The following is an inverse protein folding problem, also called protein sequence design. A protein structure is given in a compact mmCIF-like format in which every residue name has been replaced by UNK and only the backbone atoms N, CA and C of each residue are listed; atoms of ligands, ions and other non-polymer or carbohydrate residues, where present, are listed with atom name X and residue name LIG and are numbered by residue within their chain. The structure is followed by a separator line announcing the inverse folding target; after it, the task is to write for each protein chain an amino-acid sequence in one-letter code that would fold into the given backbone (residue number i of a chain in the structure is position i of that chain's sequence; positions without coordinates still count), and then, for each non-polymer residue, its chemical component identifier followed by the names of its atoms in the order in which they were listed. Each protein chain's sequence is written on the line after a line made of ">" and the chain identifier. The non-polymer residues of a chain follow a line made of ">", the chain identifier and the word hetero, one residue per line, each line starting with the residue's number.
data_IF_562860242137
#
_entry.id   IF_562860242137
#
_cell.length_a   1.000
_cell.length_b   1.000
_cell.length_c   1.000
_cell.angle_alpha   90.00
_cell.angle_beta   90.00
_cell.angle_gamma   90.00
#
_symmetry.space_group_name_H-M   'P 1'
#
loop_
_entity.id
_entity.type
_entity.pdbx_description
1 polymer ?
#
# COMPACT_ATOMS: atom_id res chain seq x y z
N UNK A 1 -16.35 29.87 -2.89
CA UNK A 1 -16.58 29.18 -1.78
C UNK A 1 -15.46 30.05 -0.31
N UNK A 2 -16.04 30.19 0.78
CA UNK A 2 -14.71 31.17 1.23
C UNK A 2 -14.00 29.80 2.48
N UNK A 3 -12.96 29.75 2.68
CA UNK A 3 -12.21 28.31 3.01
C UNK A 3 -11.44 29.26 4.09
N UNK A 4 -11.56 28.10 5.17
CA UNK A 4 -11.63 28.17 6.99
C UNK A 4 -10.12 28.10 7.12
N UNK A 5 -9.27 27.14 6.21
CA UNK A 5 -7.89 26.92 6.71
C UNK A 5 -7.50 26.57 5.24
N UNK A 6 -6.06 27.34 4.82
CA UNK A 6 -5.28 27.00 3.51
C UNK A 6 -4.09 25.94 4.24
N UNK A 7 -3.26 25.14 3.12
CA UNK A 7 -2.40 24.30 3.55
C UNK A 7 -2.16 23.62 2.08
N UNK A 8 -0.83 23.32 2.46
CA UNK A 8 0.09 22.68 1.16
C UNK A 8 -0.93 21.21 0.75
N UNK A 9 -0.99 20.69 1.55
CA UNK A 9 -1.69 19.31 1.51
C UNK A 9 -2.85 18.77 2.37
N UNK A 10 -4.02 18.36 1.93
CA UNK A 10 -4.74 17.50 2.70
C UNK A 10 -4.89 15.93 3.04
N UNK A 11 -4.49 15.82 3.85
CA UNK A 11 -5.03 14.14 4.14
C UNK A 11 -6.68 13.74 4.80
N UNK A 12 -6.98 12.86 4.03
CA UNK A 12 -8.64 12.81 4.60
C UNK A 12 -8.47 12.02 5.37
N UNK A 13 -7.29 10.98 6.04
CA UNK A 13 -7.36 9.57 6.76
C UNK A 13 -5.96 10.13 7.72
N UNK A 14 -5.78 9.72 9.08
CA UNK A 14 -4.68 9.44 9.50
C UNK A 14 -4.23 8.15 9.94
N UNK A 15 -4.48 7.20 9.09
CA UNK A 15 -3.78 5.80 9.07
C UNK A 15 -2.21 5.88 8.30
N UNK A 16 -1.70 4.74 8.34
CA UNK A 16 -0.43 4.85 7.96
C UNK A 16 0.50 5.63 6.68
N UNK A 17 -0.79 5.51 5.85
CA UNK A 17 -0.63 6.08 4.41
C UNK A 17 -0.49 7.98 4.22
N UNK A 18 -1.58 8.17 5.12
CA UNK A 18 -2.08 9.86 5.36
C UNK A 18 -1.04 10.30 6.14
N UNK A 19 -0.55 9.68 7.17
CA UNK A 19 0.62 9.82 7.99
C UNK A 19 2.15 10.41 7.53
N UNK A 20 2.70 9.23 6.54
CA UNK A 20 3.85 9.43 5.52
C UNK A 20 3.32 10.53 4.38
N UNK A 21 2.44 10.26 4.08
CA UNK A 21 2.30 11.89 3.40
C UNK A 21 2.18 13.32 3.85
N UNK A 22 1.79 13.35 5.13
CA UNK A 22 1.93 14.39 6.08
C UNK A 22 3.15 15.05 6.39
N UNK A 23 4.26 13.47 6.79
CA UNK A 23 5.72 13.56 6.99
C UNK A 23 6.17 14.21 5.88
N UNK A 24 6.44 13.44 4.95
CA UNK A 24 7.02 14.15 3.48
C UNK A 24 6.83 15.19 3.35
N UNK A 25 5.67 15.90 3.23
CA UNK A 25 5.41 17.24 2.89
C UNK A 25 5.59 18.12 3.91
N UNK A 26 5.59 17.53 5.45
CA UNK A 26 6.22 18.72 6.56
C UNK A 26 7.74 18.50 6.07
N UNK A 27 8.69 17.65 5.88
CA UNK A 27 10.26 17.72 6.00
C UNK A 27 10.30 18.33 4.64
N UNK A 28 9.91 18.97 3.24
CA UNK A 28 9.96 19.69 2.50
C UNK A 28 9.58 21.08 2.90
N UNK A 29 8.89 21.60 3.95
CA UNK A 29 8.39 22.81 4.72
C UNK A 29 6.99 23.05 4.16
N UNK A 30 5.88 22.11 3.60
CA UNK A 30 4.73 22.54 3.41
C UNK A 30 4.01 22.47 4.54
N UNK A 31 2.91 23.24 5.00
CA UNK A 31 1.84 23.25 5.62
C UNK A 31 0.96 21.49 5.05
N UNK A 32 0.99 21.28 6.33
CA UNK A 32 -0.31 19.98 6.43
C UNK A 32 -1.80 20.14 6.98
N UNK A 33 -2.72 19.63 6.41
CA UNK A 33 -4.14 19.30 7.21
C UNK A 33 -4.71 17.72 7.73
N UNK A 34 -4.64 16.69 8.72
CA UNK A 34 -4.76 15.47 8.82
C UNK A 34 -5.72 15.58 9.51
N UNK A 35 -6.75 14.98 8.25
CA UNK A 35 -8.19 14.54 9.39
C UNK A 35 -8.08 12.70 10.01
N UNK A 36 -8.19 13.13 11.29
CA UNK A 36 -8.88 11.72 11.63
C UNK A 36 -9.64 11.06 11.84
N UNK A 37 -10.73 10.63 10.86
CA UNK A 37 -11.67 10.08 10.89
C UNK A 37 -11.79 8.56 11.80
N UNK A 38 -13.00 8.32 12.02
CA UNK A 38 -13.04 6.94 12.82
C UNK A 38 -12.96 5.86 11.96
N UNK A 39 -13.17 4.62 12.56
CA UNK A 39 -12.89 3.48 12.02
C UNK A 39 -14.04 2.97 11.22
N UNK A 40 -14.13 3.31 9.57
CA UNK A 40 -14.93 2.31 8.76
C UNK A 40 -14.95 1.10 8.74
N UNK A 41 -16.04 0.27 8.34
CA UNK A 41 -15.62 -1.28 7.88
C UNK A 41 -15.09 -1.35 6.53
N UNK A 42 -14.08 -2.76 6.68
CA UNK A 42 -13.09 -2.83 5.30
C UNK A 42 -14.44 -3.27 4.21
N UNK A 43 -14.40 -2.38 3.39
CA UNK A 43 -16.02 -3.01 2.04
C UNK A 43 -15.17 -3.68 1.24
N UNK A 44 -16.11 -5.23 1.23
CA UNK A 44 -15.45 -6.00 -0.04
C UNK A 44 -16.28 -5.70 -0.87
N UNK A 45 -15.69 -4.98 -2.34
CA UNK A 45 -16.30 -5.01 -3.34
C UNK A 45 -15.89 -4.05 -4.70
N UNK A 46 -16.46 -3.60 -5.15
CA UNK A 46 -15.39 -2.76 -6.22
C UNK A 46 -14.81 -1.82 -6.00
N UNK A 47 -13.77 -1.20 -7.26
CA UNK A 47 -12.31 -0.37 -6.23
C UNK A 47 -13.18 0.82 -6.00
N UNK A 48 -14.28 1.29 -6.44
CA UNK A 48 -15.21 2.67 -5.89
C UNK A 48 -15.69 1.90 -4.31
N UNK A 49 -16.68 1.11 -3.61
CA UNK A 49 -16.39 0.57 -2.64
C UNK A 49 -15.34 0.63 -1.78
N UNK A 50 -13.93 0.33 -2.56
CA UNK A 50 -12.69 0.29 -1.67
C UNK A 50 -12.66 2.09 -1.51
N UNK A 51 -12.23 2.65 -2.33
CA UNK A 51 -11.70 3.91 -1.72
C UNK A 51 -12.67 4.50 -0.94
N UNK A 52 -14.15 4.57 -1.08
CA UNK A 52 -15.34 4.99 -0.32
C UNK A 52 -15.24 4.04 1.05
N UNK A 53 -14.89 3.40 1.52
CA UNK A 53 -14.15 2.55 2.54
C UNK A 53 -13.45 3.17 3.31
N UNK A 54 -12.10 3.66 2.51
CA UNK A 54 -11.12 4.65 3.43
C UNK A 54 -12.05 5.99 3.43
N UNK A 55 -12.71 6.03 3.15
CA UNK A 55 -13.99 7.32 4.18
C UNK A 55 -14.50 6.66 4.77
N UNK A 56 -14.67 7.10 6.18
CA UNK A 56 -15.62 6.43 7.66
C UNK A 56 -16.56 6.45 7.07
N UNK A 57 -17.20 7.50 6.74
CA UNK A 57 -18.98 7.63 6.62
C UNK A 57 -18.89 8.08 5.30
N UNK A 58 -19.56 7.08 4.43
CA UNK A 58 -19.44 7.26 2.58
C UNK A 58 -20.16 8.33 2.45
N UNK A 59 -19.37 9.16 1.39
CA UNK A 59 -19.56 10.36 0.88
C UNK A 59 -20.91 10.81 0.40
N UNK A 60 -21.78 11.21 0.90
CA UNK A 60 -23.08 11.19 0.38
C UNK A 60 -23.22 12.50 -1.15
N UNK A 61 -21.61 13.31 -1.63
CA UNK A 61 -22.04 14.28 -2.40
C UNK A 61 -21.23 13.62 -3.91
N UNK A 62 -22.12 13.94 -4.76
CA UNK A 62 -21.97 13.64 -5.79
C UNK A 62 -20.78 13.47 -6.92
N UNK A 63 -20.17 14.84 -6.64
CA UNK A 63 -19.37 15.15 -7.56
C UNK A 63 -17.94 14.51 -7.02
N UNK A 64 -18.03 14.46 -5.37
CA UNK A 64 -17.06 13.18 -5.31
C UNK A 64 -16.80 12.24 -5.42
N UNK A 65 -18.15 11.58 -5.49
CA UNK A 65 -18.34 10.24 -6.04
C UNK A 65 -18.27 10.07 -7.34
N UNK A 66 -18.45 10.87 -8.13
CA UNK A 66 -18.42 10.74 -9.60
C UNK A 66 -16.52 10.77 -9.81
N UNK A 67 -16.36 11.65 -8.98
CA UNK A 67 -14.50 11.62 -9.02
C UNK A 67 -14.04 10.63 -9.06
N UNK A 68 -14.07 9.90 -7.84
CA UNK A 68 -13.75 8.61 -7.01
C UNK A 68 -14.20 7.44 -8.09
N UNK A 69 -15.25 7.53 -8.79
CA UNK A 69 -15.88 6.65 -9.99
C UNK A 69 -15.09 6.74 -10.91
N UNK A 70 -14.76 8.27 -11.41
CA UNK A 70 -14.14 8.02 -12.86
C UNK A 70 -12.49 7.72 -12.71
N UNK A 71 -11.45 7.95 -11.38
CA UNK A 71 -10.59 7.67 -10.71
C UNK A 71 -10.15 6.29 -11.00
N UNK A 72 -10.94 5.42 -10.65
CA UNK A 72 -10.94 3.93 -10.17
C UNK A 72 -11.62 3.12 -11.82
N UNK A 73 -12.50 3.79 -12.61
CA UNK A 73 -13.06 2.90 -13.67
C UNK A 73 -12.28 2.00 -14.68
N UNK A 74 -11.16 2.21 -14.44
CA UNK A 74 -10.24 1.27 -15.52
C UNK A 74 -9.71 -0.06 -14.59
N UNK A 75 -9.89 0.04 -13.40
CA UNK A 75 -9.49 -0.85 -12.71
C UNK A 75 -10.06 -2.28 -12.48
N UNK A 76 -9.36 -3.10 -12.55
CA UNK A 76 -10.14 -4.44 -13.08
C UNK A 76 -10.56 -4.84 -11.49
N UNK A 77 -11.24 -6.12 -11.42
CA UNK A 77 -11.75 -6.74 -10.20
C UNK A 77 -10.53 -6.74 -9.03
N UNK A 78 -10.47 -6.06 -7.78
CA UNK A 78 -9.47 -6.05 -7.01
C UNK A 78 -8.83 -7.58 -6.52
N UNK A 79 -7.79 -7.69 -6.61
CA UNK A 79 -7.25 -9.22 -5.87
C UNK A 79 -7.80 -9.46 -4.42
N UNK A 80 -8.03 -10.23 -4.14
CA UNK A 80 -8.82 -11.16 -3.22
C UNK A 80 -7.78 -11.22 -1.74
N UNK A 81 -6.79 -11.72 -2.51
CA UNK A 81 -5.36 -12.07 -1.27
C UNK A 81 -4.56 -10.67 -1.07
N UNK A 82 -5.08 -9.68 -1.04
CA UNK A 82 -4.57 -8.14 -0.36
C UNK A 82 -4.18 -7.99 0.61
N UNK A 83 -5.83 -8.31 1.28
CA UNK A 83 -6.46 -7.88 2.30
C UNK A 83 -6.09 -7.94 3.49
N UNK A 84 -4.97 -8.83 3.66
CA UNK A 84 -4.55 -9.56 5.00
C UNK A 84 -3.38 -9.47 5.07
N UNK A 85 -2.80 -9.21 3.96
CA UNK A 85 -0.80 -8.51 3.88
C UNK A 85 -0.70 -7.45 4.85
N UNK A 86 0.33 -7.87 5.67
CA UNK A 86 0.83 -6.78 6.78
C UNK A 86 1.72 -5.77 5.38
N UNK A 87 2.18 -4.67 5.79
CA UNK A 87 2.83 -3.97 5.45
C UNK A 87 4.02 -4.47 4.27
N UNK A 88 4.03 -4.38 2.94
CA UNK A 88 5.54 -5.31 2.02
C UNK A 88 6.72 -4.74 2.54
N UNK A 89 7.39 -5.43 2.37
CA UNK A 89 8.87 -5.45 2.71
C UNK A 89 9.64 -5.92 1.09
N UNK A 90 10.30 -4.49 0.28
CA UNK A 90 10.66 -4.61 -0.91
C UNK A 90 12.25 -4.80 -1.11
N UNK A 91 13.14 -5.72 -1.54
CA UNK A 91 14.02 -5.56 -1.66
C UNK A 91 14.06 -4.50 -2.81
N UNK A 92 15.20 -3.88 -2.97
CA UNK A 92 15.97 -2.61 -3.95
C UNK A 92 17.09 -2.52 -4.53
N UNK A 93 17.86 -2.24 -5.69
CA UNK A 93 19.07 -2.08 -5.78
C UNK A 93 19.12 -0.21 -5.66
N UNK A 94 20.47 -0.35 -4.71
CA UNK A 94 20.91 0.78 -4.60
C UNK A 94 20.72 1.57 -5.99
N UNK A 95 20.49 2.57 -6.06
CA UNK A 95 20.53 3.54 -7.67
C UNK A 95 21.96 3.51 -7.80
N UNK A 96 22.31 2.95 -8.76
CA UNK A 96 23.38 3.37 -9.32
C UNK A 96 23.67 4.76 -10.06
N UNK A 97 24.35 5.42 -9.74
CA UNK A 97 24.36 6.97 -9.79
C UNK A 97 25.26 7.46 -11.43
N UNK A 98 24.65 6.39 -12.21
CA UNK A 98 25.12 6.52 -13.71
C UNK A 98 24.14 6.77 -14.62
N UNK A 99 23.01 6.91 -14.36
CA UNK A 99 21.52 7.04 -15.18
C UNK A 99 21.63 8.80 -15.86
N UNK A 100 22.82 9.21 -16.12
CA UNK A 100 22.78 10.45 -16.04
C UNK A 100 22.30 10.78 -17.85
N UNK A 101 21.18 10.01 -17.72
CA UNK A 101 20.51 10.11 -19.23
C UNK A 101 19.09 10.29 -18.76
N UNK A 102 17.80 11.56 -19.47
CA UNK A 102 16.52 11.34 -19.70
C UNK A 102 15.99 10.67 -20.42
N UNK A 103 16.01 9.20 -19.60
CA UNK A 103 15.49 8.16 -20.10
C UNK A 103 13.73 8.39 -19.70
N UNK A 104 13.31 8.66 -20.10
CA UNK A 104 11.74 8.54 -20.22
C UNK A 104 11.12 6.97 -20.25
N UNK A 105 10.53 6.70 -18.73
CA UNK A 105 10.34 5.40 -18.36
C UNK A 105 9.21 4.91 -19.43
N UNK A 106 8.94 3.76 -20.19
CA UNK A 106 8.12 3.67 -21.32
C UNK A 106 6.52 3.42 -20.27
N UNK A 107 5.76 4.22 -20.99
CA UNK A 107 4.54 4.13 -20.42
C UNK A 107 3.85 2.26 -20.83
N UNK A 108 3.56 2.35 -19.48
CA UNK A 108 2.94 0.69 -19.59
C UNK A 108 1.24 1.05 -19.17
N UNK A 109 0.60 0.89 -19.61
CA UNK A 109 -0.98 1.75 -19.31
C UNK A 109 -1.63 0.49 -18.07
N UNK A 110 -1.64 -0.57 -19.00
CA UNK A 110 -2.03 -1.81 -18.20
C UNK A 110 -1.40 -2.13 -17.17
N UNK A 111 -0.38 -1.95 -16.84
CA UNK A 111 0.97 -2.47 -15.67
C UNK A 111 0.36 -1.10 -14.40
N UNK A 112 0.26 0.10 -14.99
CA UNK A 112 -0.30 1.13 -13.63
C UNK A 112 -1.85 0.84 -13.44
N UNK A 113 -2.86 0.37 -14.07
CA UNK A 113 -4.64 -0.43 -13.64
C UNK A 113 -4.06 -1.39 -12.72
N UNK A 114 -3.00 -2.44 -13.15
CA UNK A 114 -2.59 -3.35 -11.54
C UNK A 114 -2.08 -2.76 -10.71
N UNK A 115 -1.03 -1.64 -10.79
CA UNK A 115 -0.33 -1.24 -9.86
C UNK A 115 -1.36 -0.65 -8.42
N UNK A 116 -2.09 0.43 -9.38
CA UNK A 116 -3.48 0.98 -8.57
C UNK A 116 -4.46 0.22 -8.00
N UNK A 117 -4.98 -1.58 -8.90
CA UNK A 117 -5.70 -1.96 -8.21
C UNK A 117 -4.66 -2.66 -6.36
N UNK A 118 -3.40 -3.26 -6.68
CA UNK A 118 -2.41 -3.17 -5.46
C UNK A 118 -2.89 -2.54 -4.04
N UNK A 119 -2.58 -1.26 -4.95
CA UNK A 119 -2.76 0.06 -4.16
C UNK A 119 -3.90 -0.27 -3.25
N UNK A 120 -5.19 0.13 -3.83
CA UNK A 120 -6.87 -0.65 -3.35
C UNK A 120 -6.98 -1.64 -2.13
N UNK A 121 -6.16 -2.88 -2.49
CA UNK A 121 -6.04 -3.56 -1.72
C UNK A 121 -5.33 -3.32 -0.69
N UNK A 122 -4.24 -2.72 -0.40
CA UNK A 122 -3.52 -2.65 0.87
C UNK A 122 -3.78 -1.62 1.65
N UNK A 123 -4.11 -2.20 2.45
CA UNK A 123 -4.97 -1.27 3.94
C UNK A 123 -3.98 0.29 4.22
N UNK A 124 -2.53 0.14 3.37
CA UNK A 124 -1.66 1.32 3.52
C UNK A 124 -1.59 1.91 2.38
N UNK A 125 -2.64 1.62 1.30
CA UNK A 125 -2.66 2.42 0.18
C UNK A 125 -3.06 3.69 0.34
N UNK A 126 -3.02 4.61 -1.00
CA UNK A 126 -3.63 6.02 -0.88
C UNK A 126 -3.86 6.09 -2.42
N UNK A 127 -4.82 7.44 -2.92
CA UNK A 127 -5.08 7.97 -3.85
C UNK A 127 -4.54 9.36 -3.65
N UNK A 128 -3.61 9.99 -4.11
CA UNK A 128 -3.32 11.79 -4.75
C UNK A 128 -3.78 12.13 -5.51
N UNK A 129 -4.53 13.47 -5.54
CA UNK A 129 -5.96 13.97 -6.31
C UNK A 129 -5.12 14.41 -7.63
N UNK A 130 -3.90 14.59 -7.45
CA UNK A 130 -2.74 15.26 -8.04
C UNK A 130 -1.36 13.99 -8.41
N UNK A 131 -0.88 13.65 -9.89
CA UNK A 131 0.33 13.30 -10.00
C UNK A 131 1.11 14.36 -9.89
N UNK A 132 2.13 14.24 -8.65
CA UNK A 132 3.22 14.90 -8.11
C UNK A 132 4.69 13.92 -7.80
N UNK A 133 5.42 15.10 -8.48
CA UNK A 133 6.95 14.14 -8.03
C UNK A 133 7.43 15.02 -6.57
N UNK A 134 6.61 14.33 -5.76
CA UNK A 134 6.90 14.77 -4.46
C UNK A 134 8.98 14.19 -3.86
N UNK A 135 9.88 14.95 -4.28
CA UNK A 135 11.22 14.61 -4.72
C UNK A 135 11.52 13.34 -4.38
N UNK A 136 10.88 12.18 -5.37
CA UNK A 136 10.87 10.99 -5.45
C UNK A 136 12.09 10.72 -6.12
N UNK A 137 13.32 9.42 -5.74
CA UNK A 137 14.07 9.01 -6.44
C UNK A 137 13.38 7.52 -7.20
N UNK A 138 13.65 7.31 -8.58
CA UNK A 138 13.32 6.40 -9.35
C UNK A 138 14.23 5.14 -9.03
N UNK A 139 13.88 4.15 -8.41
CA UNK A 139 14.98 2.86 -7.87
C UNK A 139 14.17 1.79 -8.73
N UNK A 140 14.95 0.76 -9.23
CA UNK A 140 15.08 -0.86 -9.25
C UNK A 140 14.79 -2.07 -8.08
N UNK A 141 13.07 -2.12 -8.56
CA UNK A 141 13.31 -3.17 -7.29
C UNK A 141 13.60 -4.38 -8.04
N UNK A 142 13.75 -5.65 -7.20
CA UNK A 142 14.36 -6.78 -7.07
C UNK A 142 13.31 -7.41 -8.19
N UNK A 143 12.81 -7.31 -8.93
CA UNK A 143 11.31 -8.00 -9.49
C UNK A 143 11.65 -7.50 -10.99
N UNK A 144 12.82 -6.38 -11.25
CA UNK A 144 13.24 -5.57 -11.97
C UNK A 144 11.92 -4.20 -12.42
N UNK A 145 10.88 -3.96 -11.55
CA UNK A 145 9.93 -3.10 -11.72
C UNK A 145 10.40 -1.87 -11.02
N UNK A 146 10.44 -0.46 -12.51
CA UNK A 146 10.83 0.64 -11.77
C UNK A 146 9.60 1.40 -10.94
N UNK A 147 10.32 1.72 -9.80
CA UNK A 147 9.16 2.52 -9.03
C UNK A 147 9.14 3.96 -8.56
N UNK A 148 8.82 5.27 -8.28
CA UNK A 148 9.24 6.48 -7.61
C UNK A 148 8.80 5.96 -5.45
N UNK A 149 10.05 6.43 -5.50
CA UNK A 149 10.40 6.41 -3.76
C UNK A 149 10.45 7.98 -3.33
N UNK A 150 9.63 8.21 -2.48
CA UNK A 150 9.79 9.22 -1.79
C UNK A 150 9.74 8.66 -0.07
N UNK A 151 11.07 8.79 0.17
CA UNK A 151 11.90 8.30 2.09
C UNK A 151 11.25 9.39 2.52
N UNK A 152 10.95 8.68 3.96
CA UNK A 152 10.26 9.25 4.92
C UNK A 152 11.07 9.11 6.19
N UNK A 153 11.73 7.94 6.37
CA UNK A 153 12.89 7.48 6.73
C UNK A 153 12.88 6.41 7.70
N UNK A 154 13.72 6.10 8.63
CA UNK A 154 14.47 4.53 8.93
C UNK A 154 13.97 4.18 10.23
N UNK A 155 13.30 2.92 10.11
CA UNK A 155 13.03 2.17 11.44
C UNK A 155 13.59 0.91 11.69
N UNK A 156 13.68 -0.08 12.88
CA UNK A 156 13.57 -0.82 12.75
C UNK A 156 11.99 -1.58 13.51
N UNK A 157 11.07 -2.52 12.46
CA UNK A 157 9.43 -2.55 12.76
C UNK A 157 9.63 -4.21 13.88
N UNK A 158 8.71 -3.75 15.18
CA UNK A 158 8.49 -4.89 15.81
C UNK A 158 7.94 -6.24 15.16
N UNK A 159 8.56 -7.51 15.33
CA UNK A 159 8.33 -8.54 14.80
C UNK A 159 6.81 -9.29 15.10
N UNK A 160 6.24 -9.49 14.27
CA UNK A 160 4.80 -9.74 14.83
C UNK A 160 3.49 -8.71 14.70
N UNK A 161 3.63 -7.92 14.13
CA UNK A 161 2.82 -6.42 13.70
C UNK A 161 3.40 -5.10 13.26
N UNK A 162 4.21 -5.78 11.83
CA UNK A 162 4.87 -4.43 11.29
C UNK A 162 3.61 -3.34 11.16
N UNK A 163 2.82 -3.49 10.90
CA UNK A 163 2.20 -2.20 9.94
C UNK A 163 1.60 -1.57 11.19
N UNK A 164 1.34 -2.18 12.60
CA UNK A 164 1.35 -1.13 13.84
C UNK A 164 2.24 -0.64 14.26
N UNK A 165 3.28 -1.24 14.50
CA UNK A 165 4.45 -0.74 14.55
C UNK A 165 5.06 0.84 13.78
N UNK A 166 5.10 0.52 12.39
CA UNK A 166 5.33 2.13 11.58
C UNK A 166 4.39 2.64 11.82
N UNK A 167 2.59 2.18 11.65
CA UNK A 167 2.02 3.43 12.66
C UNK A 167 2.70 4.18 13.47
N UNK A 168 2.76 3.48 14.58
CA UNK A 168 3.37 4.22 16.10
C UNK A 168 4.31 5.24 15.58
N UNK A 169 5.29 4.68 15.04
CA UNK A 169 6.54 5.24 14.62
C UNK A 169 6.37 6.83 13.88
N UNK A 170 4.95 6.71 13.05
CA UNK A 170 4.81 7.93 12.13
C UNK A 170 3.99 8.33 12.93
N UNK A 171 3.01 8.01 13.69
CA UNK A 171 2.48 8.98 14.50
C UNK A 171 3.81 9.88 15.51
N UNK A 172 4.58 9.17 15.99
CA UNK A 172 5.50 10.04 16.47
C UNK A 172 6.36 10.58 15.56
N UNK A 173 6.43 10.44 14.44
CA UNK A 173 7.34 11.40 13.38
C UNK A 173 6.45 13.03 12.94
N UNK A 174 5.14 12.67 13.31
CA UNK A 174 3.97 13.33 13.26
C UNK A 174 4.31 14.64 13.79
N UNK A 175 3.95 13.91 15.30
CA UNK A 175 4.27 14.71 16.35
C UNK A 175 5.41 15.34 16.62
N UNK A 176 6.31 15.16 16.21
CA UNK A 176 7.91 15.61 16.37
C UNK A 176 8.39 16.79 15.18
N UNK A 177 7.24 16.80 14.18
CA UNK A 177 7.22 17.76 13.45
C UNK A 177 5.99 18.81 13.81
N UNK A 178 5.19 18.72 14.73
CA UNK A 178 4.47 19.34 15.13
C UNK A 178 3.01 19.54 14.37
N UNK A 179 2.91 18.09 13.30
CA UNK A 179 1.71 17.64 12.86
C UNK A 179 0.11 17.23 13.64
N UNK A 180 -0.30 18.16 13.99
CA UNK A 180 -1.88 18.03 14.07
C UNK A 180 -2.74 17.12 13.59
N UNK A 181 -3.11 16.03 14.09
CA UNK A 181 -4.39 15.25 13.40
C UNK A 181 -5.39 15.56 13.79
N UNK A 182 -6.74 16.26 13.71
CA UNK A 182 -7.82 16.52 14.03
C UNK A 182 -8.86 15.91 14.11
N UNK A 183 -8.70 15.06 15.10
CA UNK A 183 -9.77 14.00 15.47
C UNK A 183 -11.10 14.62 15.44
N UNK A 184 -12.45 13.30 14.73
CA UNK A 184 -13.67 13.80 14.57
C UNK A 184 -13.74 14.60 13.34
N UNK A 185 -12.38 14.24 12.36
CA UNK A 185 -12.62 15.18 10.84
C UNK A 185 -13.41 14.13 10.10
N UNK A 186 -13.96 14.32 9.55
CA UNK A 186 -14.94 12.87 8.26
C UNK A 186 -15.22 13.81 7.18
N UNK A 187 -14.48 13.39 6.03
CA UNK A 187 -14.63 13.76 4.47
C UNK A 187 -16.19 14.25 4.51
N UNK A 188 -16.88 15.39 4.26
CA UNK A 188 -17.68 15.97 3.55
C UNK A 188 -18.04 15.60 2.09
N UNK A 189 -16.84 16.33 1.50
CA UNK A 189 -16.54 16.46 -0.14
C UNK A 189 -15.39 16.85 -0.48
N UNK A 190 -14.76 16.26 -1.28
CA UNK A 190 -13.81 17.10 -2.14
C UNK A 190 -14.32 18.34 -3.18
N UNK A 191 -13.44 19.36 -3.14
CA UNK A 191 -13.94 20.66 -3.75
C UNK A 191 -13.40 20.92 -5.50
N UNK A 192 -14.07 20.97 -6.48
CA UNK A 192 -13.61 21.21 -7.43
C UNK A 192 -13.41 22.34 -7.80
N UNK A 193 -12.42 23.15 -8.50
CA UNK A 193 -12.85 24.42 -9.42
C UNK A 193 -11.72 24.02 -10.94
N UNK A 194 -12.44 24.22 -11.62
CA UNK A 194 -12.16 24.18 -12.88
C UNK A 194 -11.62 22.75 -13.64
N UNK A 195 -12.54 21.80 -13.00
CA UNK A 195 -12.13 20.27 -13.00
C UNK A 195 -10.95 20.16 -11.80
N UNK A 196 -10.03 20.88 -11.61
CA UNK A 196 -8.94 20.36 -10.75
C UNK A 196 -9.25 20.66 -9.48
N UNK A 197 -8.60 19.30 -8.43
CA UNK A 197 -9.39 18.99 -6.78
C UNK A 197 -8.42 20.19 -6.42
N UNK A 198 -9.14 21.46 -5.39
CA UNK A 198 -8.47 22.46 -5.22
C UNK A 198 -8.30 22.36 -3.52
N UNK A 199 -9.58 21.46 -2.68
CA UNK A 199 -9.60 21.19 -1.32
C UNK A 199 -10.49 20.38 -1.05
N UNK A 200 -11.45 20.03 0.33
CA UNK A 200 -11.68 19.45 0.72
C UNK A 200 -12.77 20.09 1.69
N UNK A 201 -14.27 19.27 2.39
CA UNK A 201 -14.35 20.12 3.39
C UNK A 201 -14.96 18.89 4.49
N UNK A 202 -14.88 18.81 5.33
CA UNK A 202 -14.94 18.14 6.85
C UNK A 202 -16.16 18.75 7.36
N UNK A 203 -17.25 17.18 7.91
CA UNK A 203 -17.72 17.12 9.12
C UNK A 203 -16.90 17.33 10.14
N UNK A 204 -17.09 18.15 11.34
CA UNK A 204 -16.17 18.12 12.29
C UNK A 204 -17.37 18.25 13.89
N UNK A 205 -17.24 18.28 15.09
CA UNK A 205 -17.80 18.20 16.18
C UNK A 205 -18.69 19.83 16.56
N UNK A 206 -17.82 20.46 15.48
CA UNK A 206 -18.48 22.39 15.25
C UNK A 206 -18.76 22.58 14.24
N UNK A 207 -18.81 22.01 13.30
CA UNK A 207 -20.15 22.01 12.25
C UNK A 207 -18.57 21.73 10.81
N UNK A 208 -19.15 22.54 9.88
CA UNK A 208 -18.07 22.37 8.33
C UNK A 208 -17.18 23.17 8.85
N UNK A 209 -15.55 22.25 7.77
CA UNK A 209 -14.67 23.08 8.25
C UNK A 209 -13.80 22.47 6.39
N UNK A 210 -13.50 24.39 5.56
CA UNK A 210 -13.60 23.78 4.62
C UNK A 210 -11.65 24.29 4.33
N UNK A 211 -11.03 23.14 3.92
CA UNK A 211 -9.61 23.65 3.76
C UNK A 211 -8.89 23.25 2.20
N UNK A 212 -8.30 24.68 2.03
CA UNK A 212 -7.94 24.39 0.63
C UNK A 212 -6.76 23.82 0.73
N UNK A 213 -6.12 23.59 0.05
CA UNK A 213 -5.10 22.55 -0.52
C UNK A 213 -4.34 23.20 -1.81
N UNK A 214 -2.64 23.50 -1.78
CA UNK A 214 -2.28 24.58 -2.82
C UNK A 214 -1.65 22.93 -3.51
N UNK A 215 -1.22 21.59 -3.42
CA UNK A 215 -0.64 20.81 -3.65
C UNK A 215 -1.66 19.92 -3.99
N UNK A 216 -2.80 20.00 -3.11
CA UNK A 216 -3.26 18.44 -3.71
C UNK A 216 -4.06 17.62 -2.79
N UNK A 217 -5.13 17.14 -2.79
CA UNK A 217 -5.56 16.04 -1.78
C UNK A 217 -5.21 14.64 -1.57
N UNK A 218 -4.88 14.07 -0.56
CA UNK A 218 -4.49 12.46 -0.23
C UNK A 218 -5.89 11.51 -0.08
N UNK A 219 -6.40 11.28 -0.78
CA UNK A 219 -7.52 9.62 -0.08
C UNK A 219 -6.48 8.79 0.65
N UNK A 220 -6.93 8.46 1.96
CA UNK A 220 -5.83 7.44 2.59
C UNK A 220 -6.99 6.88 3.83
N UNK A 221 -6.86 5.58 3.96
CA UNK A 221 -7.50 5.14 5.18
C UNK A 221 -7.53 5.84 6.47
N UNK A 222 -8.26 5.55 7.35
CA UNK A 222 -8.02 5.85 8.90
C UNK A 222 -6.78 5.05 9.57
N UNK A 223 -6.98 5.13 10.98
CA UNK A 223 -5.78 4.34 11.68
C UNK A 223 -6.86 3.17 11.95
N UNK A 224 -7.96 2.81 11.83
CA UNK A 224 -8.34 1.26 12.28
C UNK A 224 -8.85 0.66 11.26
N UNK A 225 -8.05 0.94 10.52
CA UNK A 225 -7.48 -0.07 9.08
C UNK A 225 -6.35 -1.41 9.69
N UNK A 226 -5.94 -0.97 10.70
CA UNK A 226 -4.72 -1.58 10.90
C UNK A 226 -4.83 -2.70 11.65
N UNK A 227 -5.98 -3.42 11.81
CA UNK A 227 -6.12 -4.61 12.53
C UNK A 227 -5.26 -5.46 11.83
N UNK A 228 -5.69 -6.67 12.74
CA UNK A 228 -5.23 -8.25 12.53
C UNK A 228 -4.37 -8.49 11.25
N UNK A 229 -3.21 -8.51 11.07
CA UNK A 229 -2.42 -8.62 9.41
C UNK A 229 -1.58 -9.83 9.62
N UNK A 230 -1.60 -10.81 8.65
CA UNK A 230 -0.64 -11.64 8.96
C UNK A 230 0.94 -11.05 8.48
N UNK A 231 1.39 -11.33 9.45
CA UNK A 231 3.01 -10.68 9.20
C UNK A 231 3.55 -11.42 8.19
N UNK A 232 3.97 -10.43 7.31
CA UNK A 232 4.58 -10.76 6.52
C UNK A 232 5.90 -11.09 6.42
N UNK A 233 7.52 -11.76 5.61
CA UNK A 233 8.44 -11.89 5.88
C UNK A 233 9.45 -10.60 6.27
N UNK A 234 9.92 -10.52 7.35
CA UNK A 234 11.03 -9.89 7.81
C UNK A 234 12.56 -10.15 7.56
N UNK A 235 13.11 -9.19 6.91
CA UNK A 235 14.90 -9.63 7.37
C UNK A 235 15.36 -10.31 8.46
N UNK A 236 16.19 -11.12 8.04
CA UNK A 236 17.14 -11.54 9.47
C UNK A 236 17.96 -11.00 10.39
N UNK A 237 17.56 -10.28 11.17
CA UNK A 237 18.17 -9.57 12.50
C UNK A 237 17.61 -8.16 12.68
N UNK A 238 18.36 -7.38 13.43
CA UNK A 238 17.88 -5.75 13.83
C UNK A 238 18.03 -4.93 12.77
N UNK A 239 17.91 -5.19 11.36
CA UNK A 239 17.83 -4.25 10.57
C UNK A 239 16.86 -3.41 10.26
N UNK A 240 17.57 -1.75 10.50
CA UNK A 240 16.33 -0.88 10.08
C UNK A 240 16.04 -0.82 8.28
N UNK A 241 15.15 -0.46 8.49
CA UNK A 241 14.10 -0.79 6.76
C UNK A 241 13.89 0.72 6.57
N UNK A 242 13.66 0.69 5.18
CA UNK A 242 13.53 2.32 5.14
C UNK A 242 11.97 2.67 4.93
N UNK A 243 11.22 3.38 5.34
CA UNK A 243 9.84 3.43 5.29
C UNK A 243 9.56 4.46 4.08
N UNK A 244 8.93 3.97 3.30
CA UNK A 244 8.90 4.90 1.17
C UNK A 244 7.51 5.04 1.84
N UNK A 245 7.10 6.35 0.81
CA UNK A 245 5.53 6.23 0.03
C UNK A 245 7.04 5.73 -1.60
N UNK A 246 5.69 4.55 -1.64
CA UNK A 246 5.79 4.09 -3.33
C UNK A 246 4.38 4.36 -4.00
N UNK A 247 4.88 4.40 -5.22
CA UNK A 247 4.13 4.49 -6.25
C UNK A 247 4.59 4.36 -7.65
N UNK A 248 4.11 4.45 -9.25
CA UNK A 248 4.28 4.54 -10.23
C UNK A 248 5.03 5.44 -11.15
N UNK A 249 5.89 5.87 -11.57
CA UNK A 249 5.46 6.84 -12.68
C UNK A 249 4.21 7.35 -13.59
N UNK A 250 4.04 8.97 -13.32
CA UNK A 250 2.47 9.17 -13.84
C UNK A 250 1.28 8.20 -12.89
N UNK A 251 1.43 7.62 -12.34
CA UNK A 251 0.33 6.78 -11.18
C UNK A 251 -0.61 7.94 -10.33
N UNK A 252 -0.96 8.16 -9.99
CA UNK A 252 -1.88 8.98 -8.73
C UNK A 252 -1.55 8.07 -7.33
N UNK A 253 -1.92 6.60 -7.66
CA UNK A 253 -1.70 5.28 -6.66
C UNK A 253 -0.26 5.09 -6.13
N UNK A 254 -0.32 5.04 -5.19
CA UNK A 254 0.58 4.41 -3.97
C UNK A 254 0.36 3.65 -3.09
N UNK A 255 1.27 3.53 -2.43
CA UNK A 255 1.45 2.62 -0.89
C UNK A 255 2.39 3.22 -0.34
N UNK A 256 2.47 2.70 1.30
CA UNK A 256 3.80 2.96 1.91
C UNK A 256 4.00 1.34 2.01
N UNK A 257 5.38 1.30 1.83
CA UNK A 257 6.47 -0.04 1.81
C UNK A 257 7.73 0.44 2.50
N UNK A 258 7.92 -0.92 3.20
CA UNK A 258 9.16 -0.92 4.04
C UNK A 258 10.04 -1.34 2.93
N UNK A 259 11.31 -0.39 2.47
CA UNK A 259 12.39 -0.60 1.76
C UNK A 259 13.59 -1.51 2.17
N UNK A 260 14.65 -2.38 1.62
CA UNK A 260 15.83 -2.91 2.18
C UNK A 260 16.78 -3.07 0.96
N UNK A 261 18.20 -3.12 0.82
CA UNK A 261 18.69 -3.11 -0.43
C UNK A 261 19.08 -5.14 0.31
N UNK A 262 18.69 -5.56 1.04
CA UNK A 262 19.53 -6.59 1.73
C UNK A 262 18.00 -7.86 1.64
N UNK A 263 18.70 -9.32 1.06
CA UNK A 263 17.94 -9.99 0.94
C UNK A 263 17.18 -10.44 2.13
N UNK A 264 15.87 -10.50 1.71
CA UNK A 264 14.78 -11.06 2.79
C UNK A 264 15.13 -12.44 2.51
N UNK A 265 15.53 -13.33 3.94
CA UNK A 265 15.43 -14.62 3.79
C UNK A 265 13.99 -15.00 3.80
N UNK A 266 13.48 -16.03 2.61
CA UNK A 266 12.11 -16.57 2.42
C UNK A 266 12.29 -17.77 3.94
N UNK A 267 11.27 -17.66 4.37
CA UNK A 267 10.67 -18.66 5.53
C UNK A 267 10.95 -20.04 4.82
N UNK A 268 12.14 -20.70 5.70
CA UNK A 268 12.46 -22.21 4.88
C UNK A 268 11.15 -22.92 5.18
N UNK A 269 10.60 -23.37 4.01
CA UNK A 269 9.09 -24.52 4.37
C UNK A 269 9.66 -25.81 4.99
N UNK A 270 8.50 -25.66 6.39
CA UNK A 270 8.97 -27.04 7.20
C UNK A 270 9.28 -27.99 6.54
N UNK A 271 10.95 -28.44 6.22
CA UNK A 271 11.09 -29.77 5.80
C UNK A 271 10.49 -30.58 6.44
N UNK A 272 9.82 -31.77 6.22
CA UNK A 272 8.96 -32.93 7.11
C UNK A 272 10.28 -33.68 7.39
N UNK A 273 10.52 -33.31 8.66
CA UNK A 273 11.60 -34.23 9.16
C UNK A 273 10.94 -35.73 9.31
N UNK A 274 11.60 -36.83 8.42
CA UNK A 274 11.03 -38.01 8.37
C UNK A 274 11.24 -38.29 9.87
N UNK A 275 10.23 -39.13 10.22
CA UNK A 275 10.68 -39.90 11.23
C UNK A 275 11.31 -40.78 11.51
N UNK A 276 12.63 -40.65 11.82
CA UNK A 276 13.43 -42.44 11.92
C UNK A 276 13.02 -43.06 13.45
N UNK A 277 12.18 -43.41 13.20
CA UNK A 277 11.44 -44.56 14.14
C UNK A 277 13.15 -45.55 14.27
N UNK A 278 13.77 -45.66 14.95
CA UNK A 278 14.71 -46.54 15.28
C UNK A 278 13.77 -48.14 15.82
N UNK A 279 13.35 -48.78 14.91
CA UNK A 279 13.06 -50.27 15.33
C UNK A 279 14.06 -51.27 15.04
N UNK A 280 14.84 -51.24 16.20
CA UNK A 280 15.36 -52.82 16.51
C UNK A 280 14.49 -53.78 16.79
N UNK A 281 14.13 -54.67 15.90
CA UNK A 281 14.80 -56.17 16.29
C UNK A 281 14.72 -56.96 15.15
N UNK A 282 15.04 -57.99 15.17
CA UNK A 282 15.38 -59.41 14.90
C UNK A 282 15.09 -60.17 13.17
N UNK A 283 16.16 -60.62 12.82
CA UNK A 283 16.26 -61.87 11.68
C UNK A 283 14.55 -62.41 11.52
N UNK A 284 14.19 -62.84 10.67
CA UNK A 284 14.31 -64.20 9.92
C UNK A 284 14.24 -63.59 8.46
N UNK A 285 14.92 -64.39 7.25
CA UNK A 285 14.65 -64.24 6.02
C UNK A 285 13.16 -64.89 5.07
N UNK A 286 12.96 -64.42 4.29
CA UNK A 286 12.40 -64.97 2.97
C UNK A 286 12.13 -64.09 1.77
N UNK A 287 12.31 -64.37 0.72
CA UNK A 287 11.87 -64.36 -0.65
C UNK A 287 10.57 -63.21 -1.18
N UNK A 288 11.66 -61.84 -1.95
CA UNK A 288 10.91 -62.05 -3.68
C UNK A 288 9.63 -61.42 -3.57
N UNK A 289 9.81 -59.93 -4.13
CA UNK A 289 8.94 -59.39 -4.96
C UNK A 289 8.40 -57.75 -5.04
N UNK A 290 9.64 -57.66 -6.15
CA UNK A 290 9.23 -55.86 -6.78
C UNK A 290 8.05 -55.64 -7.07
N UNK A 291 7.93 -54.34 -6.60
CA UNK A 291 6.45 -53.32 -7.41
C UNK A 291 7.40 -52.62 -7.84
N UNK A 292 6.65 -52.71 -9.48
CA UNK A 292 6.94 -52.22 -10.31
C UNK A 292 6.23 -50.93 -10.71
N UNK A 293 6.50 -49.58 -10.58
CA UNK A 293 5.96 -48.35 -10.92
C UNK A 293 5.44 -47.98 -12.43
N UNK A 294 4.45 -48.32 -12.85
CA UNK A 294 3.90 -47.80 -13.93
C UNK A 294 3.78 -46.72 -13.69
N UNK A 295 4.69 -45.99 -15.31
CA UNK A 295 4.27 -44.77 -15.42
C UNK A 295 3.36 -44.02 -16.30
N UNK A 296 1.84 -43.68 -15.94
CA UNK A 296 0.88 -43.73 -16.81
C UNK A 296 1.14 -42.28 -17.85
N UNK A 297 1.56 -42.34 -19.20
CA UNK A 297 1.02 -41.57 -20.36
C UNK A 297 0.16 -41.14 -20.05
N UNK A 298 -0.56 -39.89 -20.12
CA UNK A 298 -1.51 -39.48 -20.62
C UNK A 298 -1.76 -38.52 -21.99
N UNK A 299 -1.97 -38.96 -22.75
CA UNK A 299 -1.93 -39.07 -24.34
C UNK A 299 -2.87 -37.71 -24.17
N UNK A 300 -2.48 -36.67 -25.36
CA UNK A 300 -3.60 -35.68 -26.01
C UNK A 300 -4.35 -36.13 -27.10
N UNK A 301 -5.78 -35.87 -27.17
CA UNK A 301 -6.88 -35.61 -27.78
C UNK A 301 -7.20 -34.28 -28.04
N UNK A 302 -6.80 -33.90 -29.24
CA UNK A 302 -7.71 -32.58 -30.18
C UNK A 302 -8.54 -33.27 -30.78
N UNK A 303 -9.59 -32.71 -31.27
CA UNK A 303 -9.97 -32.86 -32.45
C UNK A 303 -10.30 -31.25 -33.02
N UNK A 304 -10.02 -31.09 -34.22
CA UNK A 304 -10.53 -30.11 -35.04
C UNK A 304 -11.72 -30.97 -35.96
N UNK A 305 -12.67 -30.04 -35.90
CA UNK A 305 -13.66 -29.93 -37.39
C UNK A 305 -14.74 -29.28 -37.09
N UNK A 306 -14.33 -28.36 -38.04
CA UNK A 306 -15.93 -27.61 -38.91
C UNK A 306 -16.60 -25.93 -38.26
#
# INVERSE_FOLDING_TARGET
>A
MKWDVEVDLVCTGSGTAGLASAVAVADVGGDVFVAGSGAGDPATGSAVQRISSWLDVGVSDVETNDYLAAVSSDLGPLPRSARNQDLPVRVVSEPRSTLSGRTVAPFVGARLGDWAARCLASPYGYLHSRVSDWHSSTVQASDGDMIAVAEIGSMTPSPGNVGASVHDWLQAQARDRGITVHAESNLHRIVFEEGAVVGAVFTTPTGQLAVRARHGVTVAAGAAHLGSVEAGPLPVGETALRVCLVSKHASRFGRVELLTSEPVSQPVPPTCRAANHLLHHSMHATHDRSPQWRCGKLHGHSPFGQ
#
